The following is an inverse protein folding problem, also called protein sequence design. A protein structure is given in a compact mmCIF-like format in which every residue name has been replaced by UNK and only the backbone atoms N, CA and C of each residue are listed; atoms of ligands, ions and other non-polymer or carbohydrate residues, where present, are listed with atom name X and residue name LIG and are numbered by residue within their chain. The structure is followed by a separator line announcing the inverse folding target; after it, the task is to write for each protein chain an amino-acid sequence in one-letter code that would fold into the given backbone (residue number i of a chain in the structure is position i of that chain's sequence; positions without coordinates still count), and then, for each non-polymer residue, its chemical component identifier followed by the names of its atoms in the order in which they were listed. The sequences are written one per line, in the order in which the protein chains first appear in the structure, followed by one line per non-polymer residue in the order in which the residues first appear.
data_IF_289609193114
#
_entry.id   IF_289609193114
#
_cell.length_a   1.000
_cell.length_b   1.000
_cell.length_c   1.000
_cell.angle_alpha   90.00
_cell.angle_beta   90.00
_cell.angle_gamma   90.00
#
_symmetry.space_group_name_H-M   'P 1'
#
loop_
_entity.id
_entity.type
_entity.pdbx_description
1 polymer ?
#
# COMPACT_ATOMS: atom_id res chain seq x y z
N UNK A 1 -1.79 -2.80 21.82
CA UNK A 1 -0.73 -2.41 22.07
C UNK A 1 -1.06 -2.43 23.81
N UNK A 2 -2.22 -3.27 24.44
CA UNK A 2 -2.69 -4.06 25.70
C UNK A 2 -1.53 -4.38 26.81
N UNK A 3 -1.58 -4.21 28.25
CA UNK A 3 -0.57 -4.59 29.05
C UNK A 3 -0.04 -5.88 29.18
N UNK A 4 -1.21 -6.82 28.91
CA UNK A 4 -1.29 -8.00 28.32
C UNK A 4 -0.26 -8.65 27.67
N UNK A 5 -0.65 -8.01 26.21
CA UNK A 5 0.31 -8.75 25.16
C UNK A 5 2.02 -8.48 25.26
N UNK A 6 2.08 -7.33 25.99
CA UNK A 6 3.61 -7.06 26.42
C UNK A 6 4.31 -8.06 27.83
N UNK A 7 2.87 -8.56 28.33
CA UNK A 7 3.43 -9.71 29.33
C UNK A 7 3.78 -11.10 28.34
N UNK A 8 2.56 -11.17 27.94
CA UNK A 8 2.47 -12.89 27.31
C UNK A 8 3.63 -12.81 25.73
N UNK A 9 4.04 -11.76 25.00
CA UNK A 9 4.69 -12.04 23.72
C UNK A 9 5.95 -11.64 23.68
N UNK A 10 6.28 -11.32 25.10
CA UNK A 10 7.39 -10.48 25.13
C UNK A 10 9.10 -11.87 24.95
N UNK A 11 8.70 -12.67 25.23
CA UNK A 11 10.10 -13.72 25.37
C UNK A 11 9.73 -14.37 23.95
N UNK A 12 8.43 -14.65 23.64
CA UNK A 12 8.36 -15.81 22.35
C UNK A 12 7.05 -14.94 21.70
N UNK A 13 7.68 -14.17 21.03
CA UNK A 13 6.83 -13.50 19.05
C UNK A 13 5.89 -14.56 18.69
N UNK A 14 4.37 -14.15 18.49
CA UNK A 14 3.63 -14.63 17.21
C UNK A 14 4.82 -14.88 16.02
N UNK A 15 4.08 -15.70 14.84
CA UNK A 15 4.12 -15.10 13.95
C UNK A 15 4.40 -14.27 12.82
N UNK A 16 5.15 -13.22 12.39
CA UNK A 16 4.70 -12.07 11.62
C UNK A 16 4.74 -11.67 9.82
N UNK A 17 3.78 -10.98 9.31
CA UNK A 17 4.28 -11.19 8.15
C UNK A 17 5.55 -10.35 7.52
N UNK A 18 5.81 -10.50 6.45
CA UNK A 18 7.15 -10.15 5.56
C UNK A 18 6.93 -8.59 4.46
N UNK A 19 7.83 -8.23 4.70
CA UNK A 19 8.07 -7.08 3.82
C UNK A 19 9.27 -7.50 2.44
N UNK A 20 8.62 -7.54 1.42
CA UNK A 20 9.65 -8.08 0.30
C UNK A 20 10.27 -6.87 -0.62
N UNK A 21 11.15 -6.49 -1.05
CA UNK A 21 11.60 -5.30 -1.75
C UNK A 21 11.57 -6.22 -3.13
N UNK A 22 11.66 -7.61 -3.79
CA UNK A 22 11.54 -8.03 -5.04
C UNK A 22 9.95 -7.86 -5.14
N UNK A 23 10.47 -7.67 -6.65
CA UNK A 23 8.90 -7.66 -8.23
C UNK A 23 9.10 -9.56 -8.08
N UNK A 24 7.53 -9.68 -7.84
CA UNK A 24 7.03 -10.60 -8.34
C UNK A 24 7.06 -10.79 -9.68
N UNK A 25 6.75 -11.71 -10.87
CA UNK A 25 6.48 -11.70 -12.40
C UNK A 25 4.98 -11.18 -12.41
N UNK A 26 4.31 -9.80 -12.45
CA UNK A 26 2.79 -10.07 -12.46
C UNK A 26 2.55 -9.70 -13.63
N UNK A 27 1.59 -10.78 -13.18
CA UNK A 27 0.42 -10.97 -14.79
C UNK A 27 -0.58 -9.32 -15.01
N UNK A 28 -0.92 -9.40 -16.01
CA UNK A 28 -1.91 -8.18 -16.73
C UNK A 28 -2.70 -8.34 -15.72
N UNK A 29 -3.21 -6.97 -15.36
CA UNK A 29 -4.18 -6.52 -14.15
C UNK A 29 -5.05 -6.90 -15.12
N UNK A 30 -6.72 -7.17 -14.70
CA UNK A 30 -8.07 -7.38 -15.77
C UNK A 30 -8.29 -5.69 -15.57
N UNK A 31 -8.64 -6.03 -16.99
CA UNK A 31 -9.23 -4.24 -17.43
C UNK A 31 -10.23 -3.54 -16.28
N UNK A 32 -11.23 -4.03 -15.55
CA UNK A 32 -11.94 -3.86 -14.10
C UNK A 32 -10.87 -3.03 -13.30
N UNK A 33 -9.60 -4.05 -12.94
CA UNK A 33 -8.74 -3.89 -11.75
C UNK A 33 -7.97 -2.53 -11.98
N UNK A 34 -7.75 -2.13 -13.01
CA UNK A 34 -7.19 -1.39 -13.53
C UNK A 34 -8.13 0.27 -13.43
N UNK A 35 -9.43 0.34 -13.89
CA UNK A 35 -10.38 1.07 -13.32
C UNK A 35 -10.75 1.69 -12.18
N UNK A 36 -10.68 0.62 -11.18
CA UNK A 36 -10.99 0.54 -9.60
C UNK A 36 -9.64 1.15 -9.09
N UNK A 37 -8.24 1.00 -9.56
CA UNK A 37 -7.30 1.30 -9.14
C UNK A 37 -6.85 2.29 -9.11
N UNK A 38 -7.35 2.95 -10.23
CA UNK A 38 -7.38 4.39 -11.37
C UNK A 38 -8.61 5.33 -10.29
N UNK A 39 -9.39 5.05 -9.99
CA UNK A 39 -10.67 5.58 -9.29
C UNK A 39 -10.33 5.82 -8.25
N UNK A 40 -9.57 4.56 -6.91
CA UNK A 40 -8.99 4.82 -6.11
C UNK A 40 -7.56 5.37 -5.61
N UNK A 41 -6.71 5.74 -6.98
CA UNK A 41 -5.88 6.65 -6.77
C UNK A 41 -6.27 8.00 -7.10
N UNK A 42 -7.18 8.40 -7.55
CA UNK A 42 -7.75 9.51 -7.71
C UNK A 42 -8.30 9.55 -6.52
N UNK A 43 -9.40 9.14 -5.61
CA UNK A 43 -9.73 9.39 -4.44
C UNK A 43 -8.53 9.62 -3.52
N UNK A 44 -7.26 8.81 -3.13
CA UNK A 44 -6.48 8.85 -3.06
C UNK A 44 -6.04 11.05 -3.06
N UNK A 45 -6.13 11.03 -3.84
CA UNK A 45 -5.01 12.09 -4.44
C UNK A 45 -6.36 13.06 -3.87
N UNK A 46 -7.32 13.18 -4.16
CA UNK A 46 -8.45 14.01 -3.90
C UNK A 46 -8.61 14.10 -2.20
N UNK A 47 -8.38 13.50 -1.41
CA UNK A 47 -8.50 13.27 0.00
C UNK A 47 -6.90 14.08 0.73
N UNK A 48 -6.03 13.37 0.04
CA UNK A 48 -4.59 14.10 0.00
C UNK A 48 -4.40 15.78 -0.52
N UNK A 49 -5.21 16.35 -1.36
CA UNK A 49 -5.19 17.42 -1.51
C UNK A 49 -6.30 18.43 -0.82
N UNK A 50 -7.43 17.91 -0.81
CA UNK A 50 -8.62 18.62 0.29
C UNK A 50 -8.38 18.66 1.50
N UNK A 51 -7.81 17.88 2.18
CA UNK A 51 -7.71 17.96 4.09
C UNK A 51 -6.80 18.98 4.35
N UNK A 52 -5.59 19.33 3.20
CA UNK A 52 -4.37 20.32 3.82
C UNK A 52 -4.74 21.46 3.02
N UNK A 53 -5.52 21.42 2.22
CA UNK A 53 -5.84 22.47 1.78
C UNK A 53 -7.08 23.74 1.98
N UNK A 54 -7.72 22.91 2.13
CA UNK A 54 -9.57 23.44 2.23
C UNK A 54 -9.41 24.71 1.07
N UNK A 55 -9.33 24.21 0.38
CA UNK A 55 -9.55 25.28 -0.53
C UNK A 55 -10.02 24.64 -2.12
N UNK A 56 -10.89 24.69 -2.98
CA UNK A 56 -11.24 24.71 -4.76
C UNK A 56 -10.68 25.78 -4.73
N UNK A 57 -10.19 26.70 -4.54
CA UNK A 57 -9.95 27.89 -4.88
C UNK A 57 -8.72 27.93 -5.73
N UNK A 58 -8.39 28.23 -6.77
CA UNK A 58 -6.98 28.45 -7.52
C UNK A 58 -6.31 27.44 -7.54
N UNK A 59 -6.24 26.94 -8.71
CA UNK A 59 -4.94 25.71 -8.88
C UNK A 59 -3.64 26.46 -9.00
N UNK A 60 -2.67 26.64 -7.81
CA UNK A 60 -1.88 26.93 -7.46
C UNK A 60 -0.46 25.80 -8.27
N UNK A 61 0.45 26.99 -8.97
CA UNK A 61 1.46 25.64 -9.65
C UNK A 61 2.27 24.76 -8.41
N UNK A 62 2.93 25.74 -7.81
CA UNK A 62 3.35 25.08 -6.65
C UNK A 62 2.51 23.79 -6.15
N UNK A 63 1.65 24.02 -5.95
CA UNK A 63 0.72 22.99 -4.67
C UNK A 63 0.73 21.83 -5.97
N UNK A 64 0.39 21.92 -7.26
CA UNK A 64 0.43 21.14 -8.35
C UNK A 64 1.68 20.24 -8.61
N UNK A 65 2.68 21.06 -8.83
CA UNK A 65 4.12 20.42 -8.64
C UNK A 65 4.39 19.45 -7.25
N UNK A 66 3.90 19.91 -6.42
CA UNK A 66 4.46 19.37 -4.90
C UNK A 66 3.60 17.99 -5.11
N UNK A 67 1.95 17.52 -5.47
CA UNK A 67 1.37 16.76 -5.30
C UNK A 67 1.49 15.85 -6.26
N UNK A 68 1.82 16.15 -7.44
CA UNK A 68 2.94 15.93 -8.38
C UNK A 68 4.05 14.64 -7.98
N UNK A 69 5.14 14.83 -7.55
CA UNK A 69 6.26 14.87 -6.68
C UNK A 69 5.78 13.54 -5.60
N UNK A 70 4.71 13.87 -4.73
CA UNK A 70 4.46 13.01 -3.74
C UNK A 70 3.37 11.86 -4.86
N UNK A 71 2.58 12.19 -5.78
CA UNK A 71 2.23 11.24 -6.44
C UNK A 71 2.73 9.78 -6.92
N UNK A 72 4.48 10.91 -7.42
CA UNK A 72 5.80 10.15 -8.07
C UNK A 72 6.23 9.13 -7.15
N UNK A 73 5.94 9.21 -6.25
CA UNK A 73 7.07 8.98 -4.98
C UNK A 73 6.26 7.58 -4.40
N UNK A 74 4.76 7.96 -4.25
CA UNK A 74 4.05 6.53 -4.08
C UNK A 74 3.70 5.90 -4.63
N UNK A 75 3.73 5.77 -5.94
CA UNK A 75 3.68 5.33 -7.28
C UNK A 75 5.25 4.47 -7.39
N UNK A 76 6.55 5.03 -6.90
CA UNK A 76 7.42 3.85 -7.01
C UNK A 76 8.04 3.40 -5.55
N UNK A 77 7.20 3.87 -4.31
CA UNK A 77 7.25 2.67 -3.02
C UNK A 77 6.12 1.73 -3.65
N UNK A 78 5.42 2.14 -3.60
CA UNK A 78 3.78 1.29 -4.04
C UNK A 78 4.65 0.11 -5.08
N UNK A 79 5.38 0.33 -6.67
CA UNK A 79 5.99 -0.83 -6.81
C UNK A 79 6.77 -1.74 -6.26
N UNK A 80 7.49 -1.13 -5.40
CA UNK A 80 8.22 -1.88 -5.15
C UNK A 80 8.87 -2.68 -4.05
N UNK A 81 7.65 -1.79 -2.78
CA UNK A 81 7.23 -2.36 -1.69
C UNK A 81 6.36 -3.50 -1.66
N UNK A 82 6.24 -5.04 -1.24
CA UNK A 82 5.78 -5.54 -1.08
C UNK A 82 5.56 -6.50 0.21
N UNK A 83 3.69 -5.71 0.67
CA UNK A 83 3.88 -6.31 2.08
C UNK A 83 3.22 -7.87 1.79
N UNK A 84 3.14 -8.64 3.07
CA UNK A 84 2.70 -9.72 3.00
C UNK A 84 2.64 -9.98 4.55
N UNK A 85 1.33 -9.36 5.25
CA UNK A 85 0.73 -10.17 6.68
C UNK A 85 0.55 -11.54 7.01
N UNK A 86 0.56 -11.92 7.75
CA UNK A 86 0.64 -13.43 8.02
C UNK A 86 -1.27 -13.27 8.82
N UNK A 87 -1.74 -14.04 7.62
CA UNK A 87 -3.29 -14.06 7.63
C UNK A 87 -4.11 -15.09 8.81
N UNK A 88 -2.74 -16.09 9.31
CA UNK A 88 -3.44 -16.87 10.20
C UNK A 88 -3.50 -16.48 11.50
N UNK A 89 -2.13 -15.16 11.98
CA UNK A 89 -2.34 -14.57 12.92
C UNK A 89 -2.47 -13.14 12.98
N UNK A 90 -3.83 -12.80 12.59
CA UNK A 90 -4.76 -11.48 12.25
C UNK A 90 -5.81 -11.15 13.81
N UNK A 91 -5.71 -12.11 14.54
CA UNK A 91 -7.03 -11.72 15.51
C UNK A 91 -8.03 -12.73 15.65
N UNK A 92 -9.32 -12.05 16.50
CA UNK A 92 -10.11 -13.44 15.66
C UNK A 92 -11.57 -13.15 14.65
N UNK A 93 -11.17 -13.55 13.87
CA UNK A 93 -12.10 -13.31 12.62
C UNK A 93 -11.52 -12.90 11.88
N UNK A 94 -10.03 -12.36 11.96
CA UNK A 94 -9.20 -11.06 11.16
C UNK A 94 -9.56 -9.74 11.44
N UNK A 95 -10.27 -9.60 12.79
CA UNK A 95 -11.50 -7.98 12.47
C UNK A 95 -10.90 -7.42 14.34
N UNK A 96 -10.72 -8.36 15.19
CA UNK A 96 -10.99 -8.62 16.90
C UNK A 96 -9.88 -8.39 17.18
N UNK A 97 -9.23 -7.71 17.84
CA UNK A 97 -7.90 -7.20 18.66
C UNK A 97 -7.88 -8.81 19.52
N UNK A 98 -6.60 -9.73 19.35
CA UNK A 98 -6.06 -9.96 19.90
C UNK A 98 -5.55 -9.42 21.93
N UNK A 99 -6.22 -9.67 22.71
CA UNK A 99 -5.31 -8.68 23.72
C UNK A 99 -3.95 -9.24 24.48
N UNK A 100 -3.95 -10.55 24.10
CA UNK A 100 -2.57 -11.38 24.71
C UNK A 100 -1.40 -11.43 23.38
N UNK A 101 -2.00 -11.05 22.33
CA UNK A 101 -0.81 -11.10 21.17
C UNK A 101 -0.22 -9.52 20.34
N UNK A 102 0.66 -9.14 20.63
CA UNK A 102 0.88 -7.82 19.74
C UNK A 102 1.40 -8.14 18.43
N UNK A 103 1.54 -9.67 18.31
CA UNK A 103 2.01 -9.85 16.40
C UNK A 103 1.05 -9.64 15.82
N UNK A 104 -0.71 -9.96 15.96
CA UNK A 104 -1.69 -9.51 15.81
C UNK A 104 -1.94 -8.16 14.80
N UNK A 105 -1.31 -7.60 15.99
CA UNK A 105 -1.38 -5.42 15.46
C UNK A 105 -0.20 -5.06 14.79
N UNK A 106 0.85 -6.06 14.26
CA UNK A 106 1.55 -5.34 13.19
C UNK A 106 1.04 -6.53 12.15
N UNK A 107 0.67 -7.68 12.28
CA UNK A 107 -0.20 -8.04 10.88
C UNK A 107 -1.65 -7.40 10.58
N UNK A 108 -2.00 -6.82 11.39
CA UNK A 108 -3.13 -5.82 10.60
C UNK A 108 -2.72 -4.56 10.18
N UNK A 109 -1.49 -4.37 10.78
CA UNK A 109 -0.79 -2.74 10.14
C UNK A 109 -0.14 -3.09 9.19
N UNK A 110 0.38 -4.31 8.66
CA UNK A 110 0.88 -5.05 7.46
C UNK A 110 -0.82 -4.88 6.61
N UNK A 111 -1.32 -5.19 6.80
CA UNK A 111 -3.09 -5.38 6.20
C UNK A 111 -2.85 -3.94 5.39
N UNK A 112 -3.12 -2.96 6.34
CA UNK A 112 -3.15 -1.75 6.30
C UNK A 112 -2.27 -0.85 5.27
N UNK A 113 -1.24 -1.34 5.53
CA UNK A 113 -0.27 -0.40 4.71
C UNK A 113 -0.44 -1.30 3.23
N UNK A 114 -0.75 -2.37 2.80
CA UNK A 114 -0.59 -3.26 1.76
C UNK A 114 -1.95 -2.92 0.91
N UNK A 115 -3.43 -2.47 1.75
CA UNK A 115 -4.36 -1.47 1.17
C UNK A 115 -4.00 -0.26 0.91
N UNK A 116 -3.04 0.57 1.73
CA UNK A 116 -3.08 1.63 1.16
C UNK A 116 -2.01 1.68 -0.11
N UNK A 117 -1.36 0.71 -0.45
CA UNK A 117 -0.45 0.75 -1.73
C UNK A 117 -0.73 0.17 -2.70
N UNK A 118 -2.03 -0.40 -2.64
CA UNK A 118 -2.84 -1.29 -3.61
C UNK A 118 -3.25 -0.23 -4.74
N UNK A 119 -3.53 0.86 -4.63
CA UNK A 119 -3.92 1.80 -5.62
C UNK A 119 -2.69 1.50 -6.49
N UNK A 120 -1.48 2.12 -6.10
CA UNK A 120 -0.47 2.38 -6.60
C UNK A 120 0.41 1.07 -7.73
N UNK A 121 0.48 0.09 -6.59
CA UNK A 121 0.82 -0.82 -7.45
C UNK A 121 -0.23 -1.57 -8.54
N UNK A 122 -1.68 -1.07 -8.44
CA UNK A 122 -2.20 -1.14 -9.93
C UNK A 122 -1.65 -0.54 -11.27
N UNK A 123 -1.51 0.72 -10.98
CA UNK A 123 -1.64 1.62 -12.03
C UNK A 123 0.09 1.95 -12.13
N UNK A 124 1.27 1.38 -10.87
CA UNK A 124 2.56 1.49 -11.66
C UNK A 124 3.04 0.07 -12.49
N UNK A 125 2.74 -0.83 -11.99
CA UNK A 125 2.00 -2.12 -12.85
C UNK A 125 2.42 -2.30 -14.23
N UNK A 126 0.86 -1.53 -14.65
CA UNK A 126 0.85 -1.41 -16.87
C UNK A 126 2.24 -1.06 -16.76
N UNK A 127 2.40 0.49 -16.17
CA UNK A 127 3.13 1.76 -16.43
C UNK A 127 4.74 1.14 -16.88
N UNK A 128 5.06 0.54 -15.73
CA UNK A 128 6.47 -0.23 -15.99
C UNK A 128 6.59 -1.58 -16.75
N UNK A 129 5.32 -2.49 -16.86
CA UNK A 129 5.23 -3.33 -17.59
C UNK A 129 5.56 -2.94 -19.02
N UNK A 130 4.35 -2.20 -19.92
CA UNK A 130 4.61 -1.28 -21.10
C UNK A 130 6.12 -0.50 -21.27
N UNK A 131 6.67 -0.20 -20.51
CA UNK A 131 7.60 0.83 -20.82
C UNK A 131 8.94 -0.22 -20.81
N UNK A 132 8.85 -1.42 -20.10
CA UNK A 132 9.47 -2.77 -20.17
C UNK A 132 9.49 -3.62 -22.00
N UNK A 133 8.14 -3.53 -22.39
CA UNK A 133 7.86 -3.93 -23.44
C UNK A 133 8.53 -2.54 -24.71
N UNK A 134 8.07 -1.58 -24.71
CA UNK A 134 8.63 -0.69 -25.73
C UNK A 134 10.41 -0.48 -25.63
N UNK A 135 10.80 -0.70 -24.38
CA UNK A 135 12.12 -0.75 -24.35
C UNK A 135 13.05 -1.80 -24.11
N UNK A 136 12.19 -3.17 -24.23
CA UNK A 136 12.93 -4.10 -24.93
C UNK A 136 13.82 -4.47 -26.02
N UNK A 137 14.82 -3.92 -25.87
CA UNK A 137 15.40 -4.40 -27.85
C UNK A 137 15.68 -6.06 -27.56
N UNK A 138 15.16 -6.20 -28.63
CA UNK A 138 15.01 -7.61 -29.33
C UNK A 138 16.89 -7.66 -29.38
N UNK A 139 17.22 -8.52 -28.44
CA UNK A 139 18.24 -9.10 -28.64
C UNK A 139 18.18 -10.45 -29.40
#
# INVERSE_FOLDING_TARGET
MSLFEWFFERDNPGPTGSVETYHHKLNWPRFWIIVAGTAALIALLFFIYYLPFNQLEAFVLRDACLATLFTLAYLVLSYYIYIKPDYDNMGYLGFIDNPFKYTDDVNRFMLFFQALLLPGKIIAIPIVNLFSLCFKRKN
#
